data_IF_077684120316
#
_entry.id   IF_077684120316
#
_cell.length_a   1.000
_cell.length_b   1.000
_cell.length_c   1.000
_cell.angle_alpha   90.00
_cell.angle_beta   90.00
_cell.angle_gamma   90.00
#
_symmetry.space_group_name_H-M   'P 1'
#
loop_
_entity.id
_entity.type
_entity.pdbx_description
1 polymer ?
#
# COMPACT_ATOMS: atom_id res chain seq x y z
N UNK A 1 9.85 6.42 3.86
CA UNK A 1 9.64 5.39 2.38
C UNK A 1 11.25 6.13 2.14
N UNK A 2 11.47 5.00 1.53
CA UNK A 2 13.03 5.50 0.70
C UNK A 2 12.80 6.28 -0.39
N UNK A 3 13.03 7.21 -0.88
CA UNK A 3 12.70 8.57 -1.70
C UNK A 3 13.07 7.82 -3.12
N UNK A 4 14.30 7.11 -3.23
CA UNK A 4 14.79 6.74 -4.56
C UNK A 4 13.78 5.63 -5.32
N UNK A 5 13.02 4.60 -3.54
CA UNK A 5 12.13 3.77 -4.32
C UNK A 5 11.83 3.90 -4.92
N UNK A 6 10.73 4.86 -3.92
CA UNK A 6 8.97 5.71 -3.94
C UNK A 6 9.31 6.71 -5.74
N UNK A 7 10.04 7.19 -5.60
CA UNK A 7 9.66 8.04 -6.87
C UNK A 7 10.07 6.94 -8.41
N UNK A 8 10.94 5.98 -8.08
CA UNK A 8 11.00 4.81 -9.20
C UNK A 8 9.76 4.41 -9.43
N UNK A 9 9.12 3.54 -8.19
CA UNK A 9 7.70 3.12 -8.01
C UNK A 9 6.79 3.58 -8.56
N UNK A 10 6.49 4.85 -8.19
CA UNK A 10 5.44 6.21 -8.81
C UNK A 10 6.02 6.41 -10.43
N UNK A 11 6.78 6.59 -11.10
CA UNK A 11 7.21 7.06 -12.49
C UNK A 11 6.40 5.55 -13.54
N UNK A 12 7.37 4.21 -12.35
CA UNK A 12 7.00 2.97 -13.36
C UNK A 12 5.65 2.42 -13.50
N UNK A 13 4.19 3.14 -12.38
CA UNK A 13 3.24 2.84 -12.09
C UNK A 13 2.77 3.37 -12.95
N UNK A 14 3.03 4.92 -13.35
CA UNK A 14 2.76 5.69 -14.39
C UNK A 14 2.71 5.26 -15.77
N UNK A 15 4.37 4.84 -15.92
CA UNK A 15 4.29 4.04 -17.36
C UNK A 15 3.60 3.03 -17.75
N UNK A 16 3.51 1.76 -16.59
CA UNK A 16 2.88 1.02 -16.88
C UNK A 16 1.16 1.23 -17.59
N UNK A 17 0.64 2.69 -17.00
CA UNK A 17 -0.58 2.57 -17.00
C UNK A 17 -0.52 3.56 -18.30
N UNK A 18 0.30 3.98 -19.23
CA UNK A 18 0.44 4.68 -20.33
C UNK A 18 0.18 3.83 -21.29
N UNK A 19 1.04 2.70 -21.12
CA UNK A 19 1.63 1.30 -21.87
C UNK A 19 0.11 0.70 -22.11
N UNK A 20 -0.66 0.04 -21.15
CA UNK A 20 -1.87 -0.19 -20.76
C UNK A 20 -2.76 0.27 -21.48
N UNK A 21 -2.87 1.44 -21.47
CA UNK A 21 -4.30 2.52 -21.71
C UNK A 21 -4.92 2.35 -20.76
N UNK A 22 -4.61 3.00 -19.58
CA UNK A 22 -5.76 2.26 -18.28
C UNK A 22 -6.26 3.75 -18.01
N UNK A 23 -7.86 3.52 -18.20
CA UNK A 23 -8.68 4.62 -17.89
C UNK A 23 -8.76 5.15 -16.58
N UNK A 24 -8.31 6.20 -15.45
CA UNK A 24 -8.62 6.17 -14.55
C UNK A 24 -10.13 6.74 -13.62
N UNK A 25 -11.00 6.37 -15.06
CA UNK A 25 -12.24 6.82 -14.99
C UNK A 25 -12.70 8.34 -14.46
N UNK A 26 -13.79 8.89 -14.28
CA UNK A 26 -14.43 9.93 -13.81
C UNK A 26 -13.41 10.46 -12.51
N UNK A 27 -13.00 11.98 -12.50
CA UNK A 27 -12.45 12.48 -11.73
C UNK A 27 -13.65 12.73 -10.51
N UNK A 28 -13.10 12.45 -9.51
CA UNK A 28 -13.91 12.90 -7.74
C UNK A 28 -13.84 14.15 -7.50
N UNK A 29 -14.92 14.67 -7.95
CA UNK A 29 -15.47 16.41 -7.58
C UNK A 29 -15.71 16.90 -5.92
N UNK A 30 -15.91 16.11 -4.99
CA UNK A 30 -16.72 15.96 -3.80
C UNK A 30 -15.54 16.09 -2.83
N UNK A 31 -16.31 16.32 -1.84
CA UNK A 31 -15.59 16.48 -0.56
C UNK A 31 -15.63 14.76 0.01
N UNK A 32 -14.20 14.09 0.34
CA UNK A 32 -14.00 12.73 0.56
C UNK A 32 -14.67 12.53 1.99
N UNK A 33 -14.10 13.64 2.73
CA UNK A 33 -14.04 13.22 4.52
C UNK A 33 -15.87 13.40 4.48
N UNK A 34 -16.75 13.86 3.46
CA UNK A 34 -18.15 14.24 3.91
C UNK A 34 -19.16 12.61 3.79
N UNK A 35 -18.19 11.74 2.90
CA UNK A 35 -19.11 10.60 2.44
C UNK A 35 -19.20 9.77 3.38
N UNK A 36 -20.76 9.30 3.97
CA UNK A 36 -20.88 7.76 4.34
C UNK A 36 -20.28 6.55 4.35
N UNK A 37 -20.35 6.07 5.29
CA UNK A 37 -19.22 4.53 5.21
C UNK A 37 -19.70 4.07 3.98
N UNK A 38 -21.23 3.86 3.37
CA UNK A 38 -21.59 3.08 2.28
C UNK A 38 -21.66 3.58 0.80
N UNK A 39 -21.14 5.23 0.99
CA UNK A 39 -20.77 5.63 0.10
C UNK A 39 -19.04 5.63 -0.44
N UNK A 40 -18.66 5.67 0.59
CA UNK A 40 -16.75 5.44 0.49
C UNK A 40 -16.64 4.12 0.22
N UNK A 41 -17.29 2.79 0.36
CA UNK A 41 -17.09 1.91 -0.41
C UNK A 41 -17.26 1.97 -2.00
N UNK A 42 -18.02 2.44 -2.38
CA UNK A 42 -18.10 2.55 -3.98
C UNK A 42 -16.61 3.10 -4.80
N UNK A 43 -15.92 3.42 -4.03
CA UNK A 43 -14.68 3.93 -4.34
C UNK A 43 -13.31 2.90 -3.82
N UNK A 44 -12.21 2.82 -4.92
CA UNK A 44 -11.15 1.93 -4.38
C UNK A 44 -10.46 2.71 -3.38
N UNK A 45 -9.98 1.89 -1.84
CA UNK A 45 -9.32 2.57 -1.34
C UNK A 45 -8.25 2.76 -0.82
N UNK A 46 -6.89 2.82 -0.42
CA UNK A 46 -5.68 2.72 -0.55
C UNK A 46 -5.61 1.59 0.72
N UNK A 47 -4.66 0.85 0.79
CA UNK A 47 -4.26 -0.22 1.72
C UNK A 47 -4.19 0.55 3.51
N UNK A 48 -5.12 0.17 4.45
CA UNK A 48 -5.15 0.49 5.77
C UNK A 48 -3.72 0.26 7.05
N UNK A 49 -3.34 -0.57 6.28
CA UNK A 49 -1.64 -0.97 7.10
C UNK A 49 -0.56 -1.22 6.09
N UNK A 50 0.53 -1.60 6.63
CA UNK A 50 1.56 -1.68 5.93
C UNK A 50 1.30 -3.24 5.32
N UNK A 51 0.91 -4.20 6.16
CA UNK A 51 0.65 -5.85 6.01
C UNK A 51 -0.02 -5.70 4.64
N UNK A 52 -1.09 -4.95 4.38
CA UNK A 52 -1.81 -4.84 3.47
C UNK A 52 -1.10 -4.46 2.24
N UNK A 53 -0.47 -3.08 2.38
CA UNK A 53 0.50 -2.78 1.08
C UNK A 53 1.22 -3.97 0.77
N UNK A 54 2.14 -4.71 2.08
CA UNK A 54 3.15 -5.49 1.08
C UNK A 54 2.20 -6.36 0.49
N UNK A 55 1.14 -7.13 0.99
CA UNK A 55 0.08 -8.32 -0.08
C UNK A 55 -0.52 -7.64 -1.40
N UNK A 56 -0.38 -6.14 -1.32
CA UNK A 56 -0.72 -5.23 -2.66
C UNK A 56 0.66 -5.66 -3.47
N UNK A 57 1.51 -5.36 -3.26
CA UNK A 57 3.35 -5.39 -3.79
C UNK A 57 3.28 -6.91 -3.99
N UNK A 58 3.18 -7.85 -2.97
CA UNK A 58 3.20 -9.32 -3.51
C UNK A 58 2.24 -9.58 -4.80
N UNK A 59 1.13 -9.26 -4.60
CA UNK A 59 0.02 -9.62 -5.54
C UNK A 59 0.20 -9.04 -6.76
N UNK A 60 1.03 -7.64 -6.68
CA UNK A 60 0.99 -6.97 -8.05
C UNK A 60 2.37 -6.22 -8.27
N UNK A 61 3.23 -6.69 -9.01
CA UNK A 61 4.47 -5.93 -9.00
C UNK A 61 5.02 -6.04 -10.09
N UNK A 62 4.54 -6.77 -10.86
CA UNK A 62 5.27 -6.80 -12.68
C UNK A 62 5.25 -5.64 -13.54
N UNK A 63 4.89 -4.43 -12.68
CA UNK A 63 4.85 -3.13 -13.43
C UNK A 63 6.25 -2.33 -13.02
N UNK A 64 6.49 -3.16 -11.69
CA UNK A 64 8.01 -2.63 -10.98
C UNK A 64 9.30 -3.46 -11.94
N UNK A 65 9.01 -4.08 -12.38
CA UNK A 65 10.18 -5.20 -13.22
C UNK A 65 10.49 -5.01 -14.52
N UNK A 66 9.97 -4.22 -14.86
CA UNK A 66 10.04 -3.97 -16.12
C UNK A 66 11.46 -3.18 -16.24
N UNK A 67 11.85 -3.35 -17.62
CA UNK A 67 13.59 -3.31 -17.88
C UNK A 67 14.48 -3.61 -16.33
N UNK A 68 14.45 -5.03 -15.48
CA UNK A 68 14.91 -4.74 -14.20
C UNK A 68 15.33 -3.74 -13.76
N UNK A 69 14.25 -2.70 -13.64
CA UNK A 69 14.72 -1.94 -12.68
C UNK A 69 14.69 -2.24 -11.10
N UNK A 70 13.27 -2.64 -11.05
CA UNK A 70 13.73 -3.31 -9.39
C UNK A 70 13.76 -4.81 -9.95
N UNK A 71 14.67 -5.37 -9.70
CA UNK A 71 15.04 -6.89 -9.79
C UNK A 71 14.29 -7.68 -8.54
N UNK A 72 14.25 -9.43 -8.72
CA UNK A 72 12.99 -9.58 -7.88
C UNK A 72 13.43 -9.67 -6.87
N UNK A 73 14.66 -10.19 -6.70
CA UNK A 73 15.48 -10.23 -5.29
C UNK A 73 15.21 -8.95 -4.13
N UNK A 74 15.34 -7.89 -5.00
CA UNK A 74 14.74 -6.36 -4.57
C UNK A 74 13.06 -6.43 -3.82
N UNK A 75 12.60 -7.21 -4.66
CA UNK A 75 11.28 -6.82 -3.96
C UNK A 75 10.98 -7.93 -2.69
N UNK A 76 11.62 -9.01 -2.87
CA UNK A 76 11.43 -10.35 -2.16
C UNK A 76 12.36 -9.59 -0.64
N UNK A 77 13.10 -9.37 -1.23
CA UNK A 77 14.07 -8.98 0.32
C UNK A 77 13.19 -7.47 1.38
N UNK A 78 12.44 -6.70 0.30
CA UNK A 78 11.80 -5.61 0.77
C UNK A 78 10.78 -6.13 1.32
N UNK A 79 9.93 -7.18 0.78
CA UNK A 79 8.76 -7.90 1.50
C UNK A 79 9.32 -8.20 3.06
N UNK A 80 10.24 -9.37 2.87
CA UNK A 80 10.70 -9.74 4.20
C UNK A 80 10.81 -9.00 5.01
N UNK A 81 11.53 -8.43 4.80
CA UNK A 81 12.30 -7.12 5.73
C UNK A 81 10.76 -5.98 6.49
N UNK A 82 10.44 -5.73 5.65
CA UNK A 82 8.92 -4.99 6.18
C UNK A 82 7.90 -5.93 6.92
N UNK A 83 7.56 -7.45 6.61
CA UNK A 83 6.83 -8.02 7.39
C UNK A 83 7.49 -8.31 8.60
N UNK A 84 8.92 -8.60 8.58
CA UNK A 84 9.28 -8.24 9.82
C UNK A 84 8.96 -7.29 10.89
N UNK A 85 9.14 -5.94 10.22
CA UNK A 85 8.90 -4.88 11.29
C UNK A 85 6.99 -5.11 11.69
N UNK A 86 6.32 -5.44 10.61
CA UNK A 86 4.83 -5.67 10.79
C UNK A 86 4.80 -6.83 12.00
N UNK A 87 5.54 -7.69 12.17
CA UNK A 87 5.48 -9.01 13.17
C UNK A 87 5.77 -8.47 13.92
N UNK A 88 6.60 -7.69 14.39
CA UNK A 88 7.17 -6.71 15.39
C UNK A 88 6.35 -6.48 16.23
N UNK A 89 5.53 -5.00 15.75
CA UNK A 89 4.71 -4.45 16.23
C UNK A 89 3.32 -4.96 16.64
N UNK A 90 3.00 -6.24 15.83
CA UNK A 90 1.58 -7.29 16.54
C UNK A 90 2.11 -7.68 17.47
N UNK A 91 2.79 -8.25 17.77
CA UNK A 91 3.10 -8.89 19.22
C UNK A 91 3.61 -8.16 20.26
N UNK A 92 3.39 -6.88 20.26
CA UNK A 92 3.67 -5.87 20.94
C UNK A 92 2.53 -5.24 21.49
N UNK A 93 2.01 -5.29 23.06
CA UNK A 93 0.94 -4.55 23.11
C UNK A 93 1.17 -3.34 23.06
N UNK A 94 -0.20 -2.35 22.70
CA UNK A 94 -0.08 -0.97 22.29
C UNK A 94 -0.86 -0.38 23.98
N UNK A 95 0.04 0.86 23.96
CA UNK A 95 -0.55 1.77 24.99
C UNK A 95 -2.02 1.78 25.47
N UNK A 96 -3.13 2.05 24.46
CA UNK A 96 -3.86 2.17 24.50
C UNK A 96 -5.06 0.66 24.89
N UNK A 97 -4.43 -0.55 24.30
CA UNK A 97 -5.02 -1.40 25.13
C UNK A 97 -4.70 -1.57 26.79
N UNK A 98 -4.37 -1.27 27.17
CA UNK A 98 -4.50 -0.96 28.49
C UNK A 98 -5.16 -0.25 28.88
N UNK A 99 -5.32 0.89 28.40
CA UNK A 99 -6.72 2.08 28.22
C UNK A 99 -7.50 1.34 28.03
N UNK A 100 -8.25 0.38 27.52
CA UNK A 100 -9.65 -0.54 27.24
C UNK A 100 -9.37 -1.64 27.62
N UNK A 101 -9.18 -2.66 28.60
CA UNK A 101 -8.77 -3.91 28.80
C UNK A 101 -8.59 -3.87 29.96
N UNK A 102 -7.70 -2.65 31.06
CA UNK A 102 -7.04 -2.53 31.97
C UNK A 102 -7.66 -3.51 33.13
N UNK A 103 -8.91 -2.78 33.33
CA UNK A 103 -10.17 -3.37 34.24
C UNK A 103 -11.18 -4.07 33.80
N UNK A 104 -11.16 -4.49 32.60
CA UNK A 104 -12.15 -5.73 32.21
C UNK A 104 -12.01 -6.83 33.26
#
# INVERSE_FOLDING_TARGET
>A
ANIYLAFAAMLLAGLDGIVKKIDPGEPFSGDFSRLSARQAKKYPLLPYSLANALEALENDNDFLRQDDVFASELIETWIKIKENEVEQVKIRPHPWEFRLYYDV
#
